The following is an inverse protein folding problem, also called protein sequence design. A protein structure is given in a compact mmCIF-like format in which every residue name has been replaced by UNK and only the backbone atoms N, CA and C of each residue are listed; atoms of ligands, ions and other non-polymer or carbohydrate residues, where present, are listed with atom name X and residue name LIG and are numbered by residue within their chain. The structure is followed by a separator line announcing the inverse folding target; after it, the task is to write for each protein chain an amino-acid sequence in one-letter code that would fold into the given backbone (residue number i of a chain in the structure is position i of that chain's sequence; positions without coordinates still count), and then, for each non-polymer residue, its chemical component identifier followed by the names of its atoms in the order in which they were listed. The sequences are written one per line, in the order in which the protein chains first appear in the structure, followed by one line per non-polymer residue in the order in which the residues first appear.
data_IF_873375651355
#
_entry.id   IF_873375651355
#
_cell.length_a   1.000
_cell.length_b   1.000
_cell.length_c   1.000
_cell.angle_alpha   90.00
_cell.angle_beta   90.00
_cell.angle_gamma   90.00
#
_symmetry.space_group_name_H-M   'P 1'
#
loop_
_entity.id
_entity.type
_entity.pdbx_description
1 polymer ?
2 polymer ?
3 polymer ?
4 water ?
#
# COMPACT_ATOMS: atom_id res chain seq x y z
N UNK A 1 -19.02 -8.16 -1.13
CA UNK A 1 -19.08 -7.15 -2.17
C UNK A 1 -18.17 -7.44 -3.36
N UNK A 2 -17.53 -6.41 -3.87
CA UNK A 2 -16.61 -6.59 -4.98
C UNK A 2 -15.18 -6.72 -4.46
N UNK A 3 -14.33 -7.37 -5.27
CA UNK A 3 -12.98 -7.72 -4.83
C UNK A 3 -11.93 -7.54 -5.92
N UNK A 4 -10.67 -7.43 -5.50
CA UNK A 4 -9.58 -7.29 -6.46
C UNK A 4 -8.45 -8.24 -6.11
N UNK A 5 -7.72 -8.68 -7.12
CA UNK A 5 -6.46 -9.38 -6.88
C UNK A 5 -5.42 -8.55 -7.60
N UNK A 6 -4.32 -8.26 -6.92
CA UNK A 6 -3.30 -7.43 -7.54
C UNK A 6 -1.92 -7.88 -7.14
N UNK A 7 -1.02 -7.90 -8.11
CA UNK A 7 0.39 -8.17 -7.84
C UNK A 7 1.15 -6.88 -8.00
N UNK A 8 2.06 -6.63 -7.06
CA UNK A 8 2.89 -5.44 -7.08
C UNK A 8 4.34 -5.88 -7.16
N UNK A 9 4.96 -5.63 -8.31
CA UNK A 9 6.32 -6.09 -8.57
C UNK A 9 7.28 -4.91 -8.64
N UNK A 10 8.42 -5.08 -7.99
CA UNK A 10 9.47 -4.06 -7.99
C UNK A 10 10.79 -4.72 -8.38
N UNK A 11 11.41 -4.22 -9.44
CA UNK A 11 12.77 -4.64 -9.82
C UNK A 11 13.66 -3.42 -9.70
N UNK A 12 14.77 -3.54 -8.98
CA UNK A 12 15.61 -2.38 -8.76
C UNK A 12 17.07 -2.74 -8.93
N UNK A 13 17.74 -2.07 -9.87
CA UNK A 13 19.16 -2.29 -10.06
C UNK A 13 19.96 -1.64 -8.94
N UNK A 14 21.18 -2.14 -8.73
CA UNK A 14 22.04 -1.68 -7.66
C UNK A 14 23.48 -1.95 -8.09
N UNK A 15 23.98 -1.14 -9.02
CA UNK A 15 25.30 -1.40 -9.61
C UNK A 15 26.40 -1.57 -8.56
N UNK A 16 27.13 -2.67 -8.66
CA UNK A 16 28.20 -2.95 -7.72
C UNK A 16 27.76 -3.75 -6.51
N UNK A 17 26.45 -3.98 -6.39
CA UNK A 17 25.91 -4.74 -5.27
C UNK A 17 25.05 -5.91 -5.75
N UNK A 18 25.46 -6.53 -6.85
CA UNK A 18 24.78 -7.71 -7.35
C UNK A 18 23.75 -7.41 -8.44
N UNK A 19 22.94 -8.41 -8.75
CA UNK A 19 21.94 -8.30 -9.81
C UNK A 19 20.73 -7.58 -9.22
N UNK A 20 19.87 -7.03 -10.07
CA UNK A 20 18.75 -6.25 -9.51
C UNK A 20 17.82 -7.07 -8.61
N UNK A 21 17.43 -6.49 -7.48
CA UNK A 21 16.53 -7.19 -6.59
C UNK A 21 15.17 -7.20 -7.23
N UNK A 22 14.49 -8.36 -7.16
CA UNK A 22 13.12 -8.46 -7.66
C UNK A 22 12.23 -8.92 -6.53
N UNK A 23 11.16 -8.18 -6.26
CA UNK A 23 10.20 -8.62 -5.27
C UNK A 23 8.80 -8.54 -5.84
N UNK A 24 8.01 -9.59 -5.63
CA UNK A 24 6.64 -9.62 -6.12
C UNK A 24 5.75 -9.94 -4.94
N UNK A 25 4.76 -9.07 -4.71
CA UNK A 25 3.80 -9.31 -3.64
C UNK A 25 2.39 -9.36 -4.19
N UNK A 26 1.63 -10.37 -3.77
CA UNK A 26 0.27 -10.54 -4.25
C UNK A 26 -0.74 -10.24 -3.16
N UNK A 27 -1.81 -9.55 -3.52
CA UNK A 27 -2.87 -9.18 -2.58
C UNK A 27 -4.23 -9.62 -3.07
N UNK A 28 -5.11 -9.98 -2.13
CA UNK A 28 -6.54 -9.94 -2.41
C UNK A 28 -7.05 -8.77 -1.59
N UNK A 29 -7.61 -7.75 -2.25
CA UNK A 29 -8.00 -6.52 -1.57
C UNK A 29 -6.83 -6.01 -0.74
N UNK A 30 -7.02 -5.83 0.58
CA UNK A 30 -5.94 -5.31 1.41
C UNK A 30 -5.21 -6.39 2.22
N UNK A 31 -5.30 -7.63 1.75
CA UNK A 31 -4.65 -8.77 2.42
C UNK A 31 -3.54 -9.33 1.53
N UNK A 32 -2.29 -9.22 1.98
CA UNK A 32 -1.21 -9.84 1.24
C UNK A 32 -1.29 -11.35 1.42
N UNK A 33 -1.13 -12.11 0.33
CA UNK A 33 -1.18 -13.57 0.44
C UNK A 33 0.06 -14.28 -0.06
N UNK A 34 0.93 -13.56 -0.77
CA UNK A 34 2.15 -14.19 -1.28
C UNK A 34 3.25 -13.14 -1.44
N UNK A 35 4.49 -13.56 -1.19
CA UNK A 35 5.65 -12.73 -1.49
C UNK A 35 6.74 -13.61 -2.06
N UNK A 36 7.39 -13.14 -3.12
CA UNK A 36 8.63 -13.72 -3.60
C UNK A 36 9.68 -12.62 -3.65
N UNK A 37 10.86 -12.90 -3.10
CA UNK A 37 11.91 -11.90 -3.03
C UNK A 37 13.19 -12.58 -3.51
N UNK A 38 13.84 -12.02 -4.52
CA UNK A 38 15.05 -12.65 -5.05
C UNK A 38 16.19 -12.65 -4.03
N UNK A 39 16.06 -11.82 -3.00
CA UNK A 39 17.06 -11.74 -1.91
C UNK A 39 16.75 -12.66 -0.73
N UNK A 40 15.74 -13.51 -0.89
CA UNK A 40 15.54 -14.69 -0.01
C UNK A 40 15.63 -14.42 1.49
N UNK A 48 3.15 -16.78 3.12
CA UNK A 48 1.94 -17.28 2.46
C UNK A 48 0.75 -17.26 3.41
N UNK A 49 -0.38 -16.77 2.92
CA UNK A 49 -1.63 -16.85 3.70
C UNK A 49 -2.01 -18.30 3.99
N UNK A 50 -2.78 -18.54 5.05
CA UNK A 50 -3.20 -19.92 5.39
C UNK A 50 -4.00 -20.59 4.29
N UNK A 51 -4.95 -19.87 3.70
CA UNK A 51 -5.80 -20.41 2.62
C UNK A 51 -5.02 -20.65 1.31
N UNK A 52 -3.74 -20.30 1.31
CA UNK A 52 -2.85 -20.57 0.19
C UNK A 52 -2.16 -21.93 0.39
N UNK A 53 -1.77 -22.21 1.63
CA UNK A 53 -1.06 -23.46 1.95
C UNK A 53 -1.88 -24.69 1.59
N UNK A 54 -3.21 -24.54 1.59
CA UNK A 54 -4.09 -25.64 1.27
C UNK A 54 -4.07 -25.99 -0.23
N UNK A 55 -3.54 -25.09 -1.06
CA UNK A 55 -3.29 -25.45 -2.45
C UNK A 55 -2.09 -26.39 -2.49
N UNK A 56 -1.90 -27.08 -3.61
CA UNK A 56 -0.83 -28.07 -3.68
C UNK A 56 0.56 -27.51 -3.46
N UNK A 57 1.55 -28.40 -3.30
CA UNK A 57 2.94 -27.97 -3.40
C UNK A 57 3.25 -27.76 -4.88
N UNK A 58 2.37 -28.29 -5.73
CA UNK A 58 2.42 -28.09 -7.17
C UNK A 58 2.02 -26.66 -7.56
N UNK A 59 0.99 -26.13 -6.91
CA UNK A 59 0.62 -24.73 -7.07
C UNK A 59 1.82 -23.85 -6.72
N UNK A 60 2.48 -24.21 -5.62
CA UNK A 60 3.58 -23.40 -5.10
C UNK A 60 4.77 -23.47 -6.04
N UNK A 61 5.04 -24.64 -6.60
CA UNK A 61 6.13 -24.79 -7.55
C UNK A 61 5.86 -24.00 -8.83
N UNK A 62 4.62 -24.10 -9.34
CA UNK A 62 4.26 -23.39 -10.57
C UNK A 62 4.42 -21.88 -10.40
N UNK A 63 4.01 -21.36 -9.25
CA UNK A 63 4.17 -19.93 -8.98
C UNK A 63 5.63 -19.58 -8.73
N UNK A 64 6.37 -20.49 -8.10
CA UNK A 64 7.81 -20.27 -7.88
C UNK A 64 8.53 -20.16 -9.22
N UNK A 65 8.20 -21.03 -10.16
CA UNK A 65 8.81 -20.99 -11.50
C UNK A 65 8.49 -19.67 -12.21
N UNK A 66 7.24 -19.23 -12.09
CA UNK A 66 6.83 -17.96 -12.70
C UNK A 66 7.64 -16.80 -12.11
N UNK A 67 7.78 -16.76 -10.78
CA UNK A 67 8.55 -15.70 -10.13
C UNK A 67 10.00 -15.70 -10.62
N UNK A 68 10.56 -16.89 -10.80
CA UNK A 68 11.94 -16.98 -11.28
C UNK A 68 12.07 -16.44 -12.70
N UNK A 69 11.13 -16.80 -13.57
CA UNK A 69 11.14 -16.31 -14.95
C UNK A 69 10.93 -14.81 -14.97
N UNK A 70 9.99 -14.33 -14.16
CA UNK A 70 9.70 -12.90 -14.08
C UNK A 70 10.89 -12.09 -13.59
N UNK A 71 11.66 -12.67 -12.66
CA UNK A 71 12.89 -12.04 -12.18
C UNK A 71 13.82 -11.77 -13.35
N UNK A 72 14.01 -12.78 -14.20
CA UNK A 72 14.94 -12.64 -15.32
C UNK A 72 14.41 -11.68 -16.36
N UNK A 73 13.10 -11.74 -16.62
CA UNK A 73 12.51 -10.83 -17.61
C UNK A 73 12.68 -9.38 -17.18
N UNK A 74 12.39 -9.08 -15.91
CA UNK A 74 12.48 -7.70 -15.45
C UNK A 74 13.93 -7.23 -15.35
N UNK A 75 14.85 -8.14 -15.02
CA UNK A 75 16.27 -7.78 -15.06
C UNK A 75 16.71 -7.38 -16.46
N UNK A 76 16.29 -8.16 -17.45
CA UNK A 76 16.68 -7.82 -18.83
C UNK A 76 15.98 -6.54 -19.29
N UNK A 77 14.74 -6.36 -18.86
CA UNK A 77 14.03 -5.12 -19.16
C UNK A 77 14.74 -3.89 -18.58
N UNK A 78 15.28 -3.99 -17.36
CA UNK A 78 15.99 -2.85 -16.79
C UNK A 78 17.17 -2.46 -17.67
N UNK A 79 17.86 -3.46 -18.20
CA UNK A 79 18.98 -3.22 -19.11
C UNK A 79 18.52 -2.53 -20.40
N UNK A 80 17.40 -2.99 -20.95
CA UNK A 80 16.85 -2.40 -22.16
C UNK A 80 16.44 -0.96 -21.93
N UNK A 81 15.79 -0.70 -20.80
CA UNK A 81 15.30 0.62 -20.48
C UNK A 81 16.44 1.63 -20.31
N UNK A 82 17.56 1.23 -19.71
CA UNK A 82 18.60 2.24 -19.58
C UNK A 82 19.12 2.60 -20.98
N UNK A 83 19.09 1.64 -21.90
CA UNK A 83 19.43 1.93 -23.28
C UNK A 83 18.45 2.91 -23.91
N UNK A 84 17.15 2.68 -23.71
CA UNK A 84 16.13 3.55 -24.31
C UNK A 84 16.25 5.00 -23.87
N UNK A 85 16.82 5.22 -22.68
CA UNK A 85 16.89 6.57 -22.14
C UNK A 85 18.32 7.11 -22.10
N UNK A 86 19.23 6.42 -22.80
CA UNK A 86 20.63 6.83 -22.90
C UNK A 86 21.29 6.98 -21.55
N UNK A 87 20.92 6.12 -20.60
CA UNK A 87 21.46 6.22 -19.26
C UNK A 87 22.72 5.40 -19.06
N UNK A 88 23.60 5.90 -18.21
CA UNK A 88 24.83 5.19 -17.87
C UNK A 88 24.56 3.96 -17.02
N UNK A 89 25.60 3.16 -16.81
CA UNK A 89 25.47 1.94 -16.01
C UNK A 89 25.66 2.25 -14.53
N UNK A 90 26.00 3.50 -14.21
CA UNK A 90 26.37 3.88 -12.85
C UNK A 90 25.21 4.03 -11.87
N UNK A 91 24.04 4.48 -12.33
CA UNK A 91 22.95 4.75 -11.42
C UNK A 91 22.02 3.58 -11.18
N UNK A 92 21.28 3.65 -10.09
CA UNK A 92 20.22 2.68 -9.77
C UNK A 92 18.92 3.10 -10.40
N UNK A 93 18.16 2.14 -10.90
CA UNK A 93 16.86 2.43 -11.52
C UNK A 93 15.82 1.43 -11.07
N UNK A 94 14.54 1.80 -11.19
CA UNK A 94 13.47 0.97 -10.66
C UNK A 94 12.43 0.70 -11.74
N UNK A 95 12.06 -0.57 -11.92
CA UNK A 95 10.95 -0.92 -12.80
C UNK A 95 9.85 -1.54 -11.96
N UNK A 96 8.70 -0.89 -11.93
CA UNK A 96 7.57 -1.42 -11.17
C UNK A 96 6.47 -1.87 -12.10
N UNK A 97 5.68 -2.85 -11.66
CA UNK A 97 4.47 -3.19 -12.38
C UNK A 97 3.36 -3.61 -11.45
N UNK A 98 2.14 -3.37 -11.91
CA UNK A 98 0.95 -3.84 -11.21
C UNK A 98 0.09 -4.59 -12.18
N UNK A 99 -0.36 -5.78 -11.81
CA UNK A 99 -1.33 -6.47 -12.67
C UNK A 99 -2.38 -7.21 -11.85
N UNK A 100 -3.54 -7.46 -12.43
CA UNK A 100 -4.57 -8.21 -11.74
C UNK A 100 -5.95 -7.86 -12.20
N UNK A 101 -6.96 -8.34 -11.49
CA UNK A 101 -8.34 -8.18 -11.95
C UNK A 101 -9.24 -7.68 -10.84
N UNK A 102 -10.31 -6.98 -11.23
CA UNK A 102 -11.37 -6.61 -10.29
C UNK A 102 -12.61 -7.42 -10.67
N UNK A 103 -13.30 -7.95 -9.67
CA UNK A 103 -14.56 -8.66 -9.92
C UNK A 103 -15.69 -8.11 -9.06
N UNK A 104 -16.91 -8.28 -9.55
CA UNK A 104 -18.08 -7.89 -8.77
C UNK A 104 -18.51 -8.97 -7.79
N UNK A 105 -19.59 -8.70 -7.03
CA UNK A 105 -20.16 -9.62 -6.04
C UNK A 105 -20.47 -10.99 -6.62
N UNK A 106 -20.85 -11.04 -7.89
CA UNK A 106 -21.13 -12.29 -8.59
C UNK A 106 -19.86 -12.99 -9.07
N UNK A 107 -18.71 -12.37 -8.84
CA UNK A 107 -17.45 -12.97 -9.20
C UNK A 107 -17.04 -12.75 -10.65
N UNK A 108 -17.81 -11.95 -11.37
CA UNK A 108 -17.48 -11.72 -12.77
C UNK A 108 -16.55 -10.54 -12.95
N UNK A 109 -15.73 -10.62 -13.99
CA UNK A 109 -14.74 -9.60 -14.31
C UNK A 109 -15.38 -8.22 -14.50
N UNK A 110 -14.88 -7.26 -13.74
CA UNK A 110 -15.22 -5.86 -13.95
C UNK A 110 -14.17 -5.23 -14.86
N UNK A 111 -12.90 -5.52 -14.60
CA UNK A 111 -11.82 -4.83 -15.29
C UNK A 111 -10.51 -5.53 -14.99
N UNK A 112 -9.60 -5.56 -15.97
CA UNK A 112 -8.26 -6.08 -15.76
C UNK A 112 -7.22 -4.98 -15.85
N UNK A 113 -6.03 -5.25 -15.31
CA UNK A 113 -4.97 -4.25 -15.26
C UNK A 113 -3.64 -4.91 -15.56
N UNK A 114 -2.75 -4.18 -16.24
CA UNK A 114 -1.37 -4.61 -16.40
C UNK A 114 -0.55 -3.41 -16.84
N UNK A 115 0.21 -2.83 -15.92
CA UNK A 115 0.88 -1.59 -16.27
C UNK A 115 2.21 -1.46 -15.54
N UNK A 116 3.04 -0.55 -16.05
CA UNK A 116 4.44 -0.44 -15.65
C UNK A 116 4.81 0.99 -15.42
N UNK A 117 5.77 1.21 -14.51
CA UNK A 117 6.39 2.53 -14.31
C UNK A 117 7.89 2.36 -14.24
N UNK A 118 8.61 3.34 -14.77
CA UNK A 118 10.08 3.32 -14.68
C UNK A 118 10.54 4.56 -13.95
N UNK A 119 11.36 4.35 -12.93
CA UNK A 119 11.82 5.41 -12.05
C UNK A 119 10.66 6.28 -11.57
N UNK A 120 9.55 5.63 -11.24
CA UNK A 120 8.42 6.31 -10.62
C UNK A 120 7.45 6.96 -11.60
N UNK A 121 7.77 6.87 -12.89
CA UNK A 121 6.97 7.53 -13.91
C UNK A 121 6.23 6.49 -14.75
N UNK A 122 4.92 6.70 -14.98
CA UNK A 122 4.19 5.77 -15.83
C UNK A 122 4.88 5.56 -17.16
N UNK A 123 4.96 4.29 -17.58
CA UNK A 123 5.71 3.91 -18.76
C UNK A 123 4.81 3.31 -19.85
N UNK A 124 4.16 2.18 -19.56
CA UNK A 124 3.20 1.62 -20.51
C UNK A 124 2.07 0.96 -19.75
N UNK A 125 0.87 0.96 -20.31
CA UNK A 125 -0.25 0.29 -19.65
C UNK A 125 -1.09 -0.42 -20.69
N UNK A 126 -1.59 -1.60 -20.33
CA UNK A 126 -2.63 -2.26 -21.11
C UNK A 126 -3.93 -1.51 -20.91
N UNK A 127 -4.59 -1.15 -22.01
CA UNK A 127 -5.84 -0.41 -21.94
C UNK A 127 -6.96 -1.30 -21.42
N UNK A 128 -8.08 -0.67 -21.06
CA UNK A 128 -9.19 -1.39 -20.46
C UNK A 128 -9.74 -2.44 -21.41
N UNK A 129 -9.56 -2.23 -22.71
CA UNK A 129 -10.03 -3.21 -23.68
C UNK A 129 -9.26 -4.53 -23.67
N UNK A 130 -8.15 -4.54 -22.94
CA UNK A 130 -7.25 -5.70 -22.86
C UNK A 130 -6.71 -6.10 -24.24
N UNK A 131 -6.67 -5.15 -25.17
CA UNK A 131 -6.17 -5.44 -26.51
C UNK A 131 -5.14 -4.45 -27.01
N UNK A 132 -5.13 -3.25 -26.44
CA UNK A 132 -4.27 -2.18 -26.93
C UNK A 132 -3.43 -1.55 -25.81
N UNK A 133 -2.35 -0.86 -26.20
CA UNK A 133 -1.43 -0.26 -25.23
C UNK A 133 -1.45 1.26 -25.26
N UNK A 134 -1.18 1.85 -24.10
CA UNK A 134 -0.89 3.28 -24.03
C UNK A 134 0.53 3.47 -23.56
N UNK A 135 1.36 4.03 -24.43
CA UNK A 135 2.78 4.32 -24.13
C UNK A 135 3.00 5.77 -23.74
N UNK A 136 3.82 6.00 -22.72
CA UNK A 136 4.00 7.35 -22.18
C UNK A 136 4.93 8.25 -22.98
N UNK A 137 5.87 7.64 -23.70
CA UNK A 137 6.93 8.41 -24.33
C UNK A 137 7.57 7.58 -25.44
N UNK A 138 8.60 8.11 -26.09
CA UNK A 138 9.15 7.44 -27.27
C UNK A 138 9.87 6.15 -26.92
N UNK A 139 10.30 6.02 -25.66
CA UNK A 139 10.92 4.78 -25.22
C UNK A 139 9.85 3.69 -25.09
N UNK A 140 8.76 4.03 -24.41
CA UNK A 140 7.69 3.04 -24.23
C UNK A 140 7.05 2.66 -25.56
N UNK A 141 7.19 3.53 -26.57
CA UNK A 141 6.68 3.18 -27.90
C UNK A 141 7.46 2.02 -28.49
N UNK A 142 8.73 1.90 -28.11
CA UNK A 142 9.53 0.75 -28.54
C UNK A 142 8.94 -0.53 -27.93
N UNK A 143 8.69 -0.48 -26.62
CA UNK A 143 8.07 -1.62 -25.93
C UNK A 143 6.72 -1.95 -26.59
N UNK A 144 5.94 -0.92 -26.85
CA UNK A 144 4.63 -1.14 -27.46
C UNK A 144 4.75 -1.86 -28.79
N UNK A 145 5.67 -1.40 -29.64
CA UNK A 145 5.85 -2.02 -30.94
C UNK A 145 6.28 -3.49 -30.80
N UNK A 146 7.20 -3.76 -29.87
CA UNK A 146 7.66 -5.13 -29.63
C UNK A 146 6.52 -6.00 -29.13
N UNK A 147 5.72 -5.45 -28.23
CA UNK A 147 4.63 -6.22 -27.63
C UNK A 147 3.46 -6.44 -28.59
N UNK A 148 3.25 -5.49 -29.49
CA UNK A 148 2.28 -5.69 -30.55
C UNK A 148 2.75 -6.80 -31.50
N UNK A 149 4.03 -6.78 -31.87
CA UNK A 149 4.57 -7.80 -32.77
C UNK A 149 4.49 -9.20 -32.16
N UNK A 150 4.66 -9.31 -30.84
CA UNK A 150 4.68 -10.61 -30.18
C UNK A 150 3.31 -11.00 -29.62
N UNK A 151 2.30 -10.19 -29.91
CA UNK A 151 0.92 -10.44 -29.47
C UNK A 151 0.83 -10.64 -27.96
N UNK A 152 1.57 -9.82 -27.21
CA UNK A 152 1.61 -9.93 -25.76
C UNK A 152 0.22 -9.66 -25.13
N UNK A 153 -0.49 -8.68 -25.65
CA UNK A 153 -1.79 -8.32 -25.06
C UNK A 153 -2.75 -9.52 -25.04
N UNK A 154 -2.68 -10.37 -26.05
CA UNK A 154 -3.52 -11.57 -26.10
C UNK A 154 -3.24 -12.52 -24.94
N UNK A 155 -1.96 -12.65 -24.60
CA UNK A 155 -1.54 -13.52 -23.50
C UNK A 155 -2.01 -12.89 -22.19
N UNK A 156 -1.83 -11.58 -22.06
CA UNK A 156 -2.21 -10.87 -20.84
C UNK A 156 -3.72 -10.96 -20.66
N UNK A 157 -4.47 -10.74 -21.74
CA UNK A 157 -5.94 -10.83 -21.68
C UNK A 157 -6.39 -12.22 -21.23
N UNK A 158 -5.74 -13.26 -21.76
CA UNK A 158 -6.06 -14.62 -21.38
C UNK A 158 -5.87 -14.84 -19.89
N UNK A 159 -4.76 -14.34 -19.34
CA UNK A 159 -4.54 -14.43 -17.90
C UNK A 159 -5.60 -13.66 -17.14
N UNK A 160 -5.86 -12.43 -17.57
CA UNK A 160 -6.74 -11.55 -16.78
C UNK A 160 -8.18 -12.04 -16.79
N UNK A 161 -8.65 -12.56 -17.93
CA UNK A 161 -10.02 -13.05 -18.04
C UNK A 161 -10.20 -14.47 -17.52
N UNK A 162 -9.10 -15.22 -17.47
CA UNK A 162 -9.13 -16.62 -17.07
C UNK A 162 -8.53 -16.85 -15.70
N UNK A 163 -7.25 -17.21 -15.69
CA UNK A 163 -6.48 -17.46 -14.48
C UNK A 163 -6.76 -16.49 -13.33
N UNK A 164 -6.74 -15.20 -13.62
CA UNK A 164 -6.89 -14.19 -12.57
C UNK A 164 -8.25 -14.31 -11.91
N UNK A 165 -9.30 -14.29 -12.72
CA UNK A 165 -10.67 -14.33 -12.19
C UNK A 165 -10.92 -15.67 -11.50
N UNK A 166 -10.46 -16.75 -12.12
CA UNK A 166 -10.67 -18.10 -11.56
C UNK A 166 -10.01 -18.27 -10.20
N UNK A 167 -8.76 -17.86 -10.09
CA UNK A 167 -8.07 -18.00 -8.82
C UNK A 167 -8.58 -17.02 -7.76
N UNK A 168 -8.93 -15.79 -8.16
CA UNK A 168 -9.50 -14.87 -7.18
C UNK A 168 -10.77 -15.49 -6.57
N UNK A 169 -11.62 -16.06 -7.44
CA UNK A 169 -12.83 -16.72 -6.95
C UNK A 169 -12.52 -17.84 -5.96
N UNK A 170 -11.49 -18.65 -6.26
CA UNK A 170 -11.10 -19.74 -5.39
C UNK A 170 -10.58 -19.24 -4.05
N UNK A 171 -9.74 -18.21 -4.07
CA UNK A 171 -9.20 -17.65 -2.83
C UNK A 171 -10.32 -17.11 -1.96
N UNK A 172 -11.29 -16.45 -2.58
CA UNK A 172 -12.39 -15.85 -1.83
C UNK A 172 -13.23 -16.93 -1.17
N UNK A 173 -13.37 -18.06 -1.85
CA UNK A 173 -14.12 -19.17 -1.28
C UNK A 173 -13.38 -19.83 -0.12
N UNK A 174 -12.10 -20.12 -0.32
CA UNK A 174 -11.29 -20.76 0.71
C UNK A 174 -10.98 -19.85 1.89
N UNK A 175 -10.91 -18.55 1.64
CA UNK A 175 -10.56 -17.59 2.67
C UNK A 175 -11.71 -16.69 3.09
N UNK A 176 -12.94 -17.15 2.88
CA UNK A 176 -14.12 -16.30 3.07
C UNK A 176 -14.26 -15.69 4.46
N UNK A 177 -13.97 -16.45 5.51
CA UNK A 177 -14.07 -15.94 6.89
C UNK A 177 -13.30 -14.63 7.13
N UNK A 178 -12.24 -14.41 6.37
CA UNK A 178 -11.49 -13.16 6.47
C UNK A 178 -11.71 -12.29 5.24
N UNK A 179 -11.51 -12.87 4.05
CA UNK A 179 -11.53 -12.06 2.84
C UNK A 179 -12.89 -11.44 2.54
N UNK A 180 -13.96 -12.12 2.95
CA UNK A 180 -15.30 -11.62 2.70
C UNK A 180 -15.94 -11.04 3.95
N UNK A 181 -15.14 -10.83 4.99
CA UNK A 181 -15.65 -10.22 6.21
C UNK A 181 -15.20 -8.77 6.28
N UNK A 182 -16.17 -7.86 6.37
CA UNK A 182 -15.83 -6.45 6.56
C UNK A 182 -15.96 -6.17 8.03
N UNK A 183 -14.91 -5.61 8.62
CA UNK A 183 -14.92 -5.25 10.04
C UNK A 183 -15.16 -3.76 10.13
N UNK A 184 -16.23 -3.34 10.83
CA UNK A 184 -16.59 -1.92 10.86
C UNK A 184 -15.65 -1.11 11.74
N UNK A 185 -15.55 0.20 11.47
CA UNK A 185 -14.70 1.01 12.32
C UNK A 185 -15.28 1.18 13.71
N UNK A 186 -14.40 1.20 14.70
CA UNK A 186 -14.76 1.65 16.03
C UNK A 186 -14.43 3.13 16.06
N UNK A 187 -15.40 3.94 16.46
CA UNK A 187 -15.29 5.38 16.27
C UNK A 187 -15.50 6.15 17.56
N UNK A 188 -14.69 7.19 17.77
CA UNK A 188 -14.94 8.14 18.85
C UNK A 188 -14.40 9.52 18.47
N UNK A 189 -14.84 10.55 19.20
CA UNK A 189 -14.39 11.92 18.94
C UNK A 189 -13.65 12.40 20.17
N UNK A 190 -12.46 12.92 19.97
CA UNK A 190 -11.68 13.47 21.07
C UNK A 190 -11.58 14.98 20.91
N UNK A 191 -11.22 15.66 22.01
CA UNK A 191 -11.24 17.11 22.04
C UNK A 191 -9.95 17.60 22.67
N UNK A 192 -9.23 18.46 21.96
CA UNK A 192 -7.97 19.00 22.47
C UNK A 192 -7.85 20.51 22.34
N UNK A 193 -7.97 21.22 23.46
CA UNK A 193 -7.75 22.67 23.51
C UNK A 193 -6.40 23.04 22.90
N UNK A 194 -6.41 24.09 22.08
CA UNK A 194 -5.22 24.62 21.43
C UNK A 194 -4.82 25.89 22.16
N UNK A 195 -5.84 26.65 22.56
CA UNK A 195 -5.69 27.89 23.30
C UNK A 195 -7.01 28.14 24.02
N UNK A 196 -7.14 29.31 24.64
CA UNK A 196 -8.41 29.66 25.28
C UNK A 196 -9.53 29.76 24.25
N UNK A 197 -9.14 29.94 22.99
CA UNK A 197 -10.06 30.39 21.93
C UNK A 197 -10.50 29.30 20.96
N UNK A 198 -9.75 28.20 20.91
CA UNK A 198 -9.92 27.17 19.88
C UNK A 198 -9.57 25.81 20.45
N UNK A 199 -10.18 24.78 19.87
CA UNK A 199 -9.83 23.41 20.23
C UNK A 199 -9.87 22.56 18.96
N UNK A 200 -9.14 21.45 18.98
CA UNK A 200 -9.21 20.49 17.88
C UNK A 200 -10.21 19.40 18.22
N UNK A 201 -11.11 19.09 17.29
CA UNK A 201 -11.95 17.90 17.38
C UNK A 201 -11.35 16.87 16.45
N UNK A 202 -11.11 15.67 16.97
CA UNK A 202 -10.50 14.62 16.14
C UNK A 202 -11.44 13.43 16.10
N UNK A 203 -11.87 13.06 14.90
CA UNK A 203 -12.75 11.93 14.72
C UNK A 203 -11.93 10.70 14.31
N UNK A 204 -12.03 9.65 15.11
CA UNK A 204 -11.22 8.45 14.95
C UNK A 204 -12.03 7.29 14.38
N UNK A 205 -11.38 6.52 13.51
CA UNK A 205 -11.91 5.25 13.02
C UNK A 205 -10.80 4.21 13.21
N UNK A 206 -11.08 3.16 13.99
CA UNK A 206 -10.08 2.16 14.32
C UNK A 206 -10.59 0.75 14.02
N UNK A 207 -9.66 -0.17 13.74
CA UNK A 207 -10.01 -1.58 13.64
C UNK A 207 -10.82 -2.00 12.43
N UNK A 208 -10.81 -1.22 11.35
CA UNK A 208 -11.67 -1.55 10.22
C UNK A 208 -10.95 -2.31 9.09
N UNK A 209 -11.73 -3.08 8.33
CA UNK A 209 -11.21 -3.79 7.18
C UNK A 209 -12.38 -3.91 6.23
N UNK A 210 -12.18 -3.65 4.93
CA UNK A 210 -10.93 -3.25 4.26
C UNK A 210 -10.59 -1.78 4.50
N UNK A 211 -9.51 -1.30 3.89
CA UNK A 211 -9.01 0.05 4.15
C UNK A 211 -9.91 1.20 3.68
N UNK A 212 -10.69 0.96 2.63
CA UNK A 212 -11.56 1.98 2.08
C UNK A 212 -12.53 2.50 3.14
N UNK A 213 -12.53 3.82 3.32
CA UNK A 213 -13.39 4.45 4.30
C UNK A 213 -13.55 5.92 3.92
N UNK A 214 -14.65 6.52 4.36
CA UNK A 214 -14.90 7.95 4.17
C UNK A 214 -15.12 8.60 5.53
N UNK A 215 -14.26 9.57 5.87
CA UNK A 215 -14.38 10.27 7.15
C UNK A 215 -14.45 11.75 6.85
N UNK A 216 -15.53 12.40 7.26
CA UNK A 216 -15.69 13.82 6.96
C UNK A 216 -16.20 14.58 8.18
N UNK A 217 -15.83 15.86 8.27
CA UNK A 217 -16.45 16.77 9.24
C UNK A 217 -17.38 17.73 8.51
N UNK A 218 -18.54 17.96 9.12
CA UNK A 218 -19.46 19.03 8.68
C UNK A 218 -19.63 20.05 9.79
N UNK A 219 -19.83 21.31 9.41
CA UNK A 219 -20.21 22.36 10.34
C UNK A 219 -21.55 22.91 9.85
N UNK A 220 -22.56 22.86 10.71
CA UNK A 220 -23.94 23.24 10.33
C UNK A 220 -24.33 22.52 9.04
N UNK A 221 -24.01 21.23 8.95
CA UNK A 221 -24.37 20.43 7.78
C UNK A 221 -23.57 20.76 6.53
N UNK A 222 -22.55 21.59 6.66
CA UNK A 222 -21.72 21.98 5.52
C UNK A 222 -20.37 21.27 5.55
N UNK A 223 -19.98 20.68 4.42
CA UNK A 223 -18.69 20.01 4.30
C UNK A 223 -17.53 20.93 4.63
N UNK A 224 -16.58 20.45 5.44
CA UNK A 224 -15.42 21.25 5.83
C UNK A 224 -14.16 20.73 5.18
N UNK A 225 -14.25 20.45 3.88
CA UNK A 225 -13.14 19.83 3.14
C UNK A 225 -11.82 20.61 3.28
N UNK A 226 -11.88 21.92 3.06
CA UNK A 226 -10.68 22.73 3.08
C UNK A 226 -10.08 22.88 4.47
N UNK A 227 -10.92 22.79 5.50
CA UNK A 227 -10.47 23.01 6.87
C UNK A 227 -10.27 21.72 7.69
N UNK A 228 -10.45 20.58 7.04
CA UNK A 228 -10.25 19.29 7.70
C UNK A 228 -8.85 18.74 7.45
N UNK A 229 -8.16 18.35 8.52
CA UNK A 229 -6.91 17.63 8.38
C UNK A 229 -7.20 16.13 8.37
N UNK A 230 -6.89 15.48 7.25
CA UNK A 230 -7.12 14.05 7.07
C UNK A 230 -5.78 13.32 6.98
N UNK A 231 -5.51 12.40 7.89
CA UNK A 231 -4.30 11.58 7.75
C UNK A 231 -4.55 10.41 6.81
N UNK A 232 -3.47 9.92 6.20
CA UNK A 232 -3.56 8.75 5.33
C UNK A 232 -3.99 7.56 6.15
N UNK A 233 -4.85 6.72 5.56
CA UNK A 233 -5.27 5.49 6.20
C UNK A 233 -4.03 4.65 6.45
N UNK A 234 -3.94 4.09 7.65
CA UNK A 234 -2.71 3.43 8.08
C UNK A 234 -2.99 2.04 8.66
N UNK A 235 -2.09 1.08 8.41
CA UNK A 235 -2.27 -0.31 8.89
C UNK A 235 -1.96 -0.44 10.37
N UNK A 236 -2.79 -1.18 11.11
CA UNK A 236 -2.51 -1.37 12.52
C UNK A 236 -1.56 -2.52 12.79
N UNK A 237 -1.47 -3.46 11.86
CA UNK A 237 -0.58 -4.59 12.00
C UNK A 237 -1.30 -5.89 12.30
N UNK A 238 -2.62 -5.81 12.49
CA UNK A 238 -3.46 -6.97 12.79
C UNK A 238 -4.51 -7.20 11.69
N UNK A 239 -4.16 -6.80 10.47
CA UNK A 239 -5.04 -6.78 9.26
C UNK A 239 -5.83 -5.49 9.13
N UNK A 240 -6.17 -4.87 10.26
CA UNK A 240 -7.07 -3.72 10.22
C UNK A 240 -6.36 -2.41 9.96
N UNK A 241 -7.18 -1.37 9.75
CA UNK A 241 -6.65 -0.05 9.41
C UNK A 241 -7.20 1.02 10.35
N UNK A 242 -6.55 2.18 10.33
CA UNK A 242 -6.94 3.30 11.18
C UNK A 242 -6.95 4.57 10.36
N UNK A 243 -7.78 5.53 10.78
CA UNK A 243 -7.78 6.85 10.14
C UNK A 243 -8.35 7.86 11.12
N UNK A 244 -7.93 9.11 10.98
CA UNK A 244 -8.60 10.19 11.69
C UNK A 244 -8.74 11.46 10.86
N UNK A 245 -9.73 12.28 11.23
CA UNK A 245 -9.96 13.56 10.58
C UNK A 245 -10.11 14.59 11.69
N UNK A 246 -9.48 15.75 11.54
CA UNK A 246 -9.55 16.74 12.60
C UNK A 246 -9.93 18.12 12.07
N UNK A 247 -10.64 18.88 12.89
CA UNK A 247 -10.95 20.26 12.56
C UNK A 247 -10.68 21.16 13.77
N UNK A 248 -10.30 22.40 13.50
CA UNK A 248 -10.08 23.36 14.58
C UNK A 248 -11.34 24.19 14.73
N UNK A 249 -11.88 24.21 15.93
CA UNK A 249 -13.17 24.84 16.16
C UNK A 249 -13.10 25.91 17.24
N UNK A 250 -13.93 26.96 17.11
CA UNK A 250 -13.97 27.98 18.16
C UNK A 250 -14.52 27.40 19.45
N UNK A 251 -13.93 27.77 20.59
CA UNK A 251 -14.42 27.31 21.88
C UNK A 251 -15.90 27.62 22.02
N UNK A 252 -16.68 26.63 22.43
CA UNK A 252 -18.10 26.81 22.63
C UNK A 252 -18.95 26.42 21.44
N UNK A 253 -18.32 26.24 20.29
CA UNK A 253 -19.07 25.95 19.07
C UNK A 253 -19.03 24.45 18.68
N UNK A 254 -18.55 23.60 19.60
CA UNK A 254 -18.31 22.19 19.27
C UNK A 254 -19.54 21.44 18.74
N UNK A 255 -20.73 21.77 19.24
CA UNK A 255 -21.93 21.04 18.85
C UNK A 255 -22.43 21.36 17.43
N UNK A 256 -21.83 22.35 16.78
CA UNK A 256 -22.16 22.63 15.38
C UNK A 256 -21.46 21.66 14.43
N UNK A 257 -20.55 20.86 14.98
CA UNK A 257 -19.73 19.97 14.16
C UNK A 257 -20.17 18.52 14.29
N UNK A 258 -20.31 17.85 13.15
CA UNK A 258 -20.62 16.42 13.14
C UNK A 258 -19.61 15.67 12.29
N UNK A 259 -19.17 14.52 12.79
CA UNK A 259 -18.28 13.64 12.02
C UNK A 259 -19.10 12.55 11.35
N UNK A 260 -18.81 12.29 10.09
CA UNK A 260 -19.58 11.31 9.33
C UNK A 260 -18.68 10.18 8.83
N UNK A 261 -19.12 8.95 9.06
CA UNK A 261 -18.32 7.77 8.74
C UNK A 261 -19.07 6.81 7.82
N UNK A 262 -18.48 6.50 6.68
CA UNK A 262 -19.02 5.47 5.80
C UNK A 262 -17.99 4.36 5.65
N UNK A 263 -18.41 3.13 5.84
CA UNK A 263 -17.55 1.97 5.65
C UNK A 263 -18.40 0.76 5.28
N UNK A 264 -17.83 -0.17 4.51
CA UNK A 264 -18.55 -1.36 4.07
C UNK A 264 -19.11 -2.20 5.22
N UNK A 265 -18.41 -2.20 6.36
CA UNK A 265 -18.80 -2.99 7.50
C UNK A 265 -19.91 -2.37 8.33
N UNK A 266 -20.34 -1.18 7.92
CA UNK A 266 -21.39 -0.45 8.64
C UNK A 266 -22.75 -0.70 8.03
N UNK A 267 -23.69 -1.20 8.85
CA UNK A 267 -25.10 -1.33 8.48
C UNK A 267 -25.58 0.01 7.94
N UNK A 268 -25.41 1.05 8.74
CA UNK A 268 -25.67 2.42 8.31
C UNK A 268 -24.50 3.29 8.74
N UNK A 269 -24.16 4.29 7.91
CA UNK A 269 -23.23 5.36 8.27
C UNK A 269 -23.39 5.88 9.69
N UNK A 270 -22.29 6.33 10.28
CA UNK A 270 -22.37 6.91 11.61
C UNK A 270 -22.37 8.43 11.48
N UNK A 271 -23.04 9.07 12.43
CA UNK A 271 -22.94 10.50 12.65
C UNK A 271 -22.48 10.63 14.09
N UNK A 272 -21.37 11.33 14.31
CA UNK A 272 -20.80 11.45 15.64
C UNK A 272 -20.57 12.92 15.98
N UNK A 273 -20.65 13.22 17.27
CA UNK A 273 -20.30 14.55 17.76
C UNK A 273 -19.45 14.33 18.99
N UNK A 274 -18.78 15.38 19.43
CA UNK A 274 -18.09 15.33 20.71
C UNK A 274 -19.08 15.18 21.85
N UNK A 275 -18.89 14.16 22.69
CA UNK A 275 -19.72 14.00 23.87
C UNK A 275 -18.87 14.27 25.11
N UNK A 276 -18.95 15.51 25.64
CA UNK A 276 -18.13 15.93 26.78
C UNK A 276 -18.33 15.06 28.01
N UNK B 1 15.94 12.62 -12.04
CA UNK B 1 14.72 11.84 -11.84
C UNK B 1 13.86 12.39 -10.71
N UNK B 2 12.55 12.14 -10.78
CA UNK B 2 11.65 12.51 -9.69
C UNK B 2 11.96 11.70 -8.46
N UNK B 3 11.95 12.37 -7.32
CA UNK B 3 12.03 11.66 -6.05
C UNK B 3 10.87 12.16 -5.21
N UNK B 4 10.38 11.30 -4.32
CA UNK B 4 9.26 11.65 -3.46
C UNK B 4 9.66 11.37 -2.02
N UNK B 5 9.42 12.34 -1.14
CA UNK B 5 9.86 12.21 0.24
C UNK B 5 8.83 11.46 1.08
N UNK B 6 9.28 10.66 2.06
CA UNK B 6 8.29 9.86 2.80
C UNK B 6 7.39 10.66 3.72
N UNK B 7 6.14 10.25 3.77
CA UNK B 7 5.26 10.66 4.86
C UNK B 7 5.51 9.69 6.01
N UNK B 8 5.32 10.16 7.24
CA UNK B 8 5.64 9.37 8.42
C UNK B 8 4.51 9.49 9.44
N UNK B 9 3.99 8.34 9.90
CA UNK B 9 3.07 8.34 11.02
C UNK B 9 3.56 7.37 12.08
N UNK B 10 3.49 7.81 13.34
CA UNK B 10 3.90 6.99 14.48
C UNK B 10 2.72 6.81 15.41
N UNK B 11 2.40 5.57 15.75
CA UNK B 11 1.14 5.28 16.43
C UNK B 11 1.13 3.86 16.96
N UNK B 12 0.16 3.56 17.83
CA UNK B 12 0.08 2.21 18.38
C UNK B 12 -1.05 1.38 17.73
N UNK B 13 -0.90 0.07 17.76
CA UNK B 13 -1.88 -0.83 17.16
C UNK B 13 -3.23 -0.73 17.85
N UNK B 14 -3.18 -0.75 19.18
CA UNK B 14 -4.36 -0.62 20.03
C UNK B 14 -4.29 0.71 20.79
N UNK B 15 -5.43 1.20 21.32
CA UNK B 15 -5.38 2.43 22.12
C UNK B 15 -4.35 2.28 23.24
N UNK B 16 -3.55 3.31 23.46
CA UNK B 16 -2.47 3.23 24.44
C UNK B 16 -2.99 3.20 25.87
N UNK B 17 -2.49 2.25 26.65
CA UNK B 17 -2.78 2.18 28.08
C UNK B 17 -1.49 1.82 28.83
N UNK B 18 -1.02 2.75 29.66
CA UNK B 18 0.21 2.53 30.41
C UNK B 18 0.24 1.21 31.17
N UNK B 19 1.31 0.45 30.97
CA UNK B 19 1.47 -0.84 31.63
C UNK B 19 0.95 -2.02 30.83
N UNK B 20 0.26 -1.74 29.73
CA UNK B 20 -0.30 -2.80 28.91
C UNK B 20 0.48 -2.99 27.60
N UNK B 21 0.89 -4.23 27.34
CA UNK B 21 1.63 -4.57 26.13
C UNK B 21 0.84 -4.17 24.88
N UNK B 22 1.54 -3.66 23.88
CA UNK B 22 0.91 -3.09 22.70
C UNK B 22 1.92 -3.24 21.57
N UNK B 23 1.64 -2.63 20.41
CA UNK B 23 2.63 -2.55 19.33
C UNK B 23 2.84 -1.12 18.92
N UNK B 24 4.10 -0.73 18.79
CA UNK B 24 4.47 0.61 18.31
C UNK B 24 4.70 0.52 16.80
N UNK B 25 3.99 1.36 16.04
CA UNK B 25 4.07 1.35 14.58
C UNK B 25 4.72 2.62 14.06
N UNK B 26 5.54 2.47 13.01
CA UNK B 26 5.95 3.63 12.22
C UNK B 26 5.62 3.27 10.78
N UNK B 27 4.70 4.01 10.19
CA UNK B 27 4.28 3.79 8.82
C UNK B 27 4.90 4.86 7.93
N UNK B 28 5.70 4.42 6.96
CA UNK B 28 6.30 5.33 6.02
C UNK B 28 5.71 5.10 4.66
N UNK B 29 5.31 6.17 3.99
CA UNK B 29 4.60 5.97 2.73
C UNK B 29 4.83 7.13 1.79
N UNK B 30 4.42 6.95 0.53
CA UNK B 30 4.49 8.05 -0.42
C UNK B 30 5.88 8.34 -0.96
N UNK B 31 6.81 7.42 -0.76
CA UNK B 31 8.21 7.71 -1.12
C UNK B 31 8.70 7.00 -2.37
N UNK B 32 9.74 7.57 -2.98
CA UNK B 32 10.35 7.00 -4.17
C UNK B 32 11.72 7.65 -4.30
N UNK B 33 12.78 6.85 -4.54
CA UNK B 33 12.83 5.40 -4.70
C UNK B 33 12.64 4.66 -3.39
N UNK B 34 12.78 3.34 -3.42
CA UNK B 34 12.33 2.52 -2.29
C UNK B 34 13.31 2.39 -1.13
N UNK B 35 14.58 2.68 -1.35
CA UNK B 35 15.56 2.55 -0.26
C UNK B 35 15.21 3.54 0.84
N UNK B 36 15.17 3.06 2.07
CA UNK B 36 14.78 3.90 3.19
C UNK B 36 15.32 3.30 4.48
N UNK B 37 15.66 4.14 5.45
CA UNK B 37 16.12 3.68 6.76
C UNK B 37 15.13 4.15 7.80
N UNK B 38 14.64 3.21 8.60
CA UNK B 38 13.65 3.54 9.61
C UNK B 38 14.06 2.89 10.93
N UNK B 39 14.10 3.70 11.98
CA UNK B 39 14.42 3.21 13.32
C UNK B 39 13.28 3.59 14.26
N UNK B 40 12.95 2.69 15.18
CA UNK B 40 12.07 3.05 16.29
C UNK B 40 12.97 3.36 17.47
N UNK B 41 12.66 4.42 18.20
CA UNK B 41 13.49 4.87 19.32
C UNK B 41 12.74 4.81 20.65
N UNK B 42 13.46 4.41 21.69
CA UNK B 42 12.93 4.47 23.04
C UNK B 42 13.86 5.37 23.86
N UNK B 43 13.36 6.53 24.27
CA UNK B 43 14.17 7.53 24.96
C UNK B 43 15.47 7.82 24.21
N UNK B 44 15.39 7.85 22.88
CA UNK B 44 16.55 8.18 22.06
C UNK B 44 17.39 7.00 21.57
N UNK B 45 17.25 5.85 22.20
CA UNK B 45 18.05 4.68 21.78
C UNK B 45 17.28 3.79 20.81
N UNK B 46 18.01 3.23 19.85
CA UNK B 46 17.42 2.36 18.85
C UNK B 46 16.90 1.05 19.43
N UNK B 47 15.69 0.69 19.07
CA UNK B 47 15.13 -0.60 19.47
C UNK B 47 15.64 -1.70 18.54
N UNK B 48 16.12 -2.80 19.12
CA UNK B 48 16.73 -3.87 18.32
C UNK B 48 15.67 -4.79 17.72
N UNK B 49 14.57 -4.91 18.43
CA UNK B 49 13.55 -5.87 18.08
C UNK B 49 12.54 -5.23 17.14
N UNK B 50 12.95 -4.94 15.90
CA UNK B 50 12.05 -4.28 14.94
C UNK B 50 11.85 -5.02 13.62
N UNK B 51 10.59 -5.29 13.30
CA UNK B 51 10.21 -6.01 12.10
C UNK B 51 9.62 -5.03 11.11
N UNK B 52 9.49 -5.45 9.86
CA UNK B 52 8.81 -4.62 8.87
C UNK B 52 8.01 -5.44 7.88
N UNK B 53 7.06 -4.80 7.23
CA UNK B 53 6.26 -5.44 6.20
C UNK B 53 7.07 -5.61 4.91
N UNK B 54 6.49 -6.31 3.93
CA UNK B 54 7.16 -6.51 2.65
C UNK B 54 6.90 -5.33 1.71
N UNK B 55 7.95 -4.90 1.01
CA UNK B 55 7.86 -3.75 0.10
C UNK B 55 6.71 -3.86 -0.87
N UNK B 56 5.85 -2.84 -0.82
CA UNK B 56 4.79 -2.73 -1.78
C UNK B 56 4.61 -1.25 -2.10
N UNK B 57 3.62 -0.96 -2.93
CA UNK B 57 3.40 0.41 -3.34
C UNK B 57 1.93 0.67 -3.69
N UNK B 58 1.60 1.95 -3.76
CA UNK B 58 0.22 2.37 -4.00
C UNK B 58 -0.02 2.52 -5.49
N UNK B 59 -1.24 2.81 -5.88
CA UNK B 59 -1.53 2.94 -7.32
C UNK B 59 -0.79 4.10 -7.98
N UNK B 60 -0.30 5.06 -7.20
CA UNK B 60 0.51 6.15 -7.74
C UNK B 60 2.01 5.81 -7.80
N UNK B 61 2.31 4.54 -7.51
CA UNK B 61 3.65 3.93 -7.60
C UNK B 61 4.57 4.25 -6.42
N UNK B 62 4.09 5.06 -5.48
CA UNK B 62 4.93 5.40 -4.33
C UNK B 62 4.91 4.26 -3.32
N UNK B 63 6.05 4.05 -2.66
CA UNK B 63 6.24 2.89 -1.80
C UNK B 63 5.71 3.12 -0.39
N UNK B 64 5.40 2.02 0.29
CA UNK B 64 5.06 2.10 1.71
C UNK B 64 5.58 0.90 2.48
N UNK B 65 5.93 1.12 3.75
CA UNK B 65 6.37 0.05 4.64
C UNK B 65 5.87 0.33 6.04
N UNK B 66 5.54 -0.73 6.77
CA UNK B 66 5.23 -0.60 8.19
C UNK B 66 6.34 -1.23 9.00
N UNK B 67 6.90 -0.45 9.91
CA UNK B 67 7.87 -0.96 10.87
C UNK B 67 7.19 -1.07 12.24
N UNK B 68 7.45 -2.15 12.97
CA UNK B 68 6.71 -2.37 14.22
C UNK B 68 7.49 -3.17 15.23
N UNK B 69 7.16 -2.95 16.49
CA UNK B 69 7.78 -3.69 17.59
C UNK B 69 6.80 -3.78 18.75
N UNK B 70 6.87 -4.87 19.52
CA UNK B 70 6.10 -4.93 20.75
C UNK B 70 6.66 -3.92 21.74
N UNK B 71 5.77 -3.21 22.44
CA UNK B 71 6.20 -2.33 23.52
C UNK B 71 5.12 -2.24 24.58
N UNK B 72 5.55 -1.93 25.80
CA UNK B 72 4.62 -1.69 26.87
C UNK B 72 4.79 -0.24 27.30
N UNK B 73 3.87 0.62 26.84
CA UNK B 73 3.96 2.05 27.16
C UNK B 73 3.89 2.32 28.66
N UNK B 74 4.62 3.34 29.09
CA UNK B 74 4.57 3.81 30.46
C UNK B 74 4.32 5.31 30.42
N UNK B 75 4.21 5.93 31.58
CA UNK B 75 3.93 7.36 31.64
C UNK B 75 5.09 8.20 31.10
N UNK B 76 6.31 7.77 31.37
CA UNK B 76 7.49 8.62 31.15
C UNK B 76 8.40 8.19 30.01
N UNK B 77 8.19 7.01 29.45
CA UNK B 77 9.01 6.61 28.31
C UNK B 77 8.56 7.35 27.06
N UNK B 78 9.54 7.90 26.35
CA UNK B 78 9.27 8.62 25.10
C UNK B 78 9.62 7.70 23.94
N UNK B 79 8.74 7.62 22.95
CA UNK B 79 9.01 6.83 21.76
C UNK B 79 9.01 7.72 20.53
N UNK B 80 9.75 7.30 19.50
CA UNK B 80 9.79 8.07 18.26
C UNK B 80 10.19 7.19 17.10
N UNK B 81 10.05 7.71 15.89
CA UNK B 81 10.49 7.03 14.70
C UNK B 81 11.50 7.93 13.99
N UNK B 82 12.63 7.36 13.58
CA UNK B 82 13.65 8.15 12.89
C UNK B 82 13.83 7.62 11.46
N UNK B 83 13.62 8.49 10.47
CA UNK B 83 13.60 8.09 9.06
C UNK B 83 14.65 8.82 8.24
N UNK B 84 15.42 8.08 7.45
CA UNK B 84 16.27 8.71 6.45
C UNK B 84 15.97 8.17 5.05
N UNK B 85 16.16 9.03 4.06
CA UNK B 85 15.81 8.73 2.68
C UNK B 85 16.70 9.64 1.84
N UNK B 86 16.89 9.28 0.59
CA UNK B 86 17.72 10.11 -0.31
C UNK B 86 17.22 11.56 -0.38
N UNK B 87 15.91 11.76 -0.22
CA UNK B 87 15.31 13.10 -0.26
C UNK B 87 15.53 13.94 1.00
N UNK B 88 16.09 13.35 2.04
CA UNK B 88 16.29 14.07 3.31
C UNK B 88 17.77 14.40 3.56
N UNK B 89 18.04 15.66 3.86
CA UNK B 89 19.40 16.11 4.20
C UNK B 89 19.93 15.40 5.44
N UNK B 90 19.04 15.15 6.39
CA UNK B 90 19.38 14.50 7.65
C UNK B 90 18.13 13.75 8.13
N UNK B 91 18.32 12.77 9.03
CA UNK B 91 17.18 11.95 9.47
C UNK B 91 16.04 12.78 10.06
N UNK B 92 14.81 12.45 9.69
CA UNK B 92 13.64 13.12 10.25
C UNK B 92 13.15 12.30 11.44
N UNK B 93 12.87 12.98 12.56
CA UNK B 93 12.37 12.30 13.76
C UNK B 93 10.94 12.73 14.06
N UNK B 94 10.04 11.75 14.18
CA UNK B 94 8.65 12.03 14.53
C UNK B 94 8.35 11.37 15.86
N UNK B 95 7.88 12.15 16.82
CA UNK B 95 7.60 11.64 18.15
C UNK B 95 6.29 10.90 18.18
N UNK B 96 6.21 9.84 19.00
CA UNK B 96 4.94 9.17 19.22
C UNK B 96 4.07 10.02 20.12
N UNK B 97 2.88 10.36 19.63
CA UNK B 97 1.90 11.16 20.35
C UNK B 97 0.65 10.30 20.44
N UNK B 98 0.19 9.98 21.64
CA UNK B 98 -0.97 9.12 21.83
C UNK B 98 -2.26 9.64 21.20
N UNK B 99 -2.30 10.95 20.95
CA UNK B 99 -3.50 11.58 20.44
C UNK B 99 -3.45 11.78 18.93
N UNK B 100 -2.52 11.10 18.26
CA UNK B 100 -2.42 11.19 16.81
C UNK B 100 -2.13 9.85 16.12
N UNK C 1 -2.88 -16.12 -8.04
CA UNK C 1 -1.97 -16.81 -8.95
C UNK C 1 -1.26 -15.80 -9.85
N UNK C 2 0.07 -15.91 -9.91
CA UNK C 2 0.87 -14.94 -10.64
C UNK C 2 0.78 -15.14 -12.16
N UNK C 3 1.24 -14.14 -12.90
CA UNK C 3 1.21 -14.15 -14.36
C UNK C 3 2.62 -14.18 -14.86
N UNK C 4 2.88 -15.00 -15.89
CA UNK C 4 4.19 -15.03 -16.51
C UNK C 4 4.45 -13.71 -17.21
N UNK C 5 5.62 -13.14 -16.95
CA UNK C 5 6.08 -11.99 -17.70
C UNK C 5 7.21 -12.58 -18.54
N UNK C 6 6.90 -12.85 -19.81
CA UNK C 6 7.79 -13.61 -20.67
C UNK C 6 8.35 -12.75 -21.80
N UNK C 7 7.98 -11.46 -21.81
CA UNK C 7 8.41 -10.58 -22.89
C UNK C 7 9.11 -9.37 -22.30
N UNK C 8 10.36 -9.19 -22.70
CA UNK C 8 11.14 -8.06 -22.21
C UNK C 8 10.48 -6.79 -22.73
N UNK C 9 10.60 -5.71 -21.95
CA UNK C 9 10.21 -4.38 -22.41
C UNK C 9 11.21 -3.90 -23.45
#
# INVERSE_FOLDING_TARGET
GSHSMRYFDTAMSRPGRGEPRFISVGYVDDTQFVRFDSDAASPREEPRAPWIEQEGPEYWDRNTQIFKTNTQTDRESLRNLRGYYNQSEAGSHTLQSMYGCDVGPDGRLLRGHNQYAYDGKDYIALNEDLRSWTAADTAAQITQRKWEAARVAEQDRAYLEGTCVEWLRRYLENGKDTLERADPPKTHVTHHPISDHEATLRCWALGFYPAEITLTWQRDGEDQTQDTELVETRPAGDRTFQKWAAVVVPSGEEQRYTCHVQHEGLPKPLTLRWEP
MIQRTPKIQVYSRHPAENGKSNFLNCYVSGFHPSDIEVDLLKNGERIEKVEHSDLSFSKDWSFYLLYYTEFTPTEKDEYACRVNHVTLSQPKIVKWDRDM
HSKKKCDEL
#
